data_IF_098437241832
#
_entry.id   IF_098437241832
#
_cell.length_a   1.000
_cell.length_b   1.000
_cell.length_c   1.000
_cell.angle_alpha   90.00
_cell.angle_beta   90.00
_cell.angle_gamma   90.00
#
_symmetry.space_group_name_H-M   'P 1'
#
loop_
_entity.id
_entity.type
_entity.pdbx_description
1 polymer ?
#
# COMPACT_ATOMS: atom_id res chain seq x y z
N UNK A 1 4.47 -15.79 4.26
CA UNK A 1 4.23 -14.94 2.77
C UNK A 1 3.69 -13.21 3.25
N UNK A 2 3.96 -12.25 3.18
CA UNK A 2 3.20 -11.27 3.61
C UNK A 2 2.86 -10.61 2.02
N UNK A 3 1.83 -10.35 1.83
CA UNK A 3 1.31 -9.32 0.74
C UNK A 3 0.30 -8.35 1.65
N UNK A 4 0.59 -7.24 0.99
CA UNK A 4 0.06 -5.73 1.39
C UNK A 4 -0.29 -4.85 -0.07
N UNK A 5 -1.02 -3.98 -0.15
CA UNK A 5 -1.36 -3.27 -1.04
C UNK A 5 0.16 -1.78 -1.43
N UNK A 6 0.59 -1.43 -2.46
CA UNK A 6 1.77 -0.80 -2.36
C UNK A 6 1.18 0.65 -2.62
N UNK A 7 1.22 1.77 -2.22
CA UNK A 7 0.49 3.04 -2.39
C UNK A 7 1.71 4.03 -2.43
N UNK A 8 1.00 5.12 -2.49
CA UNK A 8 2.10 6.49 -3.04
C UNK A 8 3.18 6.24 -4.33
N UNK A 9 2.94 5.68 -5.28
CA UNK A 9 3.32 4.85 -6.50
C UNK A 9 2.14 5.48 -7.59
N UNK A 10 2.91 6.42 -8.51
CA UNK A 10 2.42 6.90 -9.71
C UNK A 10 1.88 5.64 -10.63
N UNK A 11 0.39 5.46 -10.34
CA UNK A 11 -0.33 4.06 -10.97
C UNK A 11 -0.24 4.58 -12.36
N UNK A 12 -0.25 5.19 -13.07
CA UNK A 12 0.05 5.85 -14.44
C UNK A 12 1.18 5.64 -14.99
N UNK A 13 2.08 5.08 -14.09
CA UNK A 13 3.47 4.91 -14.60
C UNK A 13 3.80 3.79 -13.71
N UNK A 14 3.27 2.41 -14.26
CA UNK A 14 3.92 1.42 -13.41
C UNK A 14 5.22 0.62 -13.71
N UNK A 15 5.58 1.23 -14.57
CA UNK A 15 7.04 0.57 -15.01
C UNK A 15 8.33 1.17 -14.11
N UNK A 16 7.54 2.18 -13.45
CA UNK A 16 8.92 2.98 -12.41
C UNK A 16 9.05 2.30 -10.92
N UNK A 17 7.97 1.02 -11.19
CA UNK A 17 7.94 0.14 -9.76
C UNK A 17 8.89 -1.66 -9.95
N UNK A 18 10.45 -1.04 -9.05
CA UNK A 18 10.98 -2.26 -9.43
C UNK A 18 11.10 -3.35 -8.19
N UNK A 19 12.09 -4.70 -9.16
CA UNK A 19 11.72 -5.51 -7.62
C UNK A 19 12.90 -5.07 -7.10
N UNK A 20 12.73 -5.06 -5.59
CA UNK A 20 14.02 -4.93 -5.02
C UNK A 20 13.72 -3.53 -4.66
N UNK A 21 13.26 -2.49 -5.01
CA UNK A 21 12.57 -1.06 -4.50
C UNK A 21 12.65 -1.54 -2.77
N UNK A 22 13.34 -0.14 -2.23
CA UNK A 22 12.92 -0.49 -0.65
C UNK A 22 11.87 0.31 -0.37
N UNK A 23 10.64 -0.41 0.48
CA UNK A 23 9.84 0.19 1.03
C UNK A 23 9.30 0.61 2.65
N UNK A 24 8.92 1.12 2.77
CA UNK A 24 8.64 0.92 4.47
C UNK A 24 6.72 0.86 4.63
N UNK A 25 6.42 0.53 6.01
CA UNK A 25 5.62 -0.05 6.04
C UNK A 25 4.67 1.50 6.57
N UNK A 26 3.17 0.61 6.09
CA UNK A 26 2.28 1.89 5.91
C UNK A 26 0.86 1.34 6.72
N UNK A 27 0.02 2.00 7.47
CA UNK A 27 -1.24 1.05 8.27
C UNK A 27 -2.20 2.08 7.51
N UNK A 28 -3.08 1.58 6.84
CA UNK A 28 -4.02 1.95 5.67
C UNK A 28 -5.53 2.37 6.52
N UNK A 29 -5.96 3.26 7.01
CA UNK A 29 -7.52 3.16 7.13
C UNK A 29 -8.38 3.04 6.26
N UNK A 30 -8.97 2.01 6.41
CA UNK A 30 -10.24 1.11 5.08
C UNK A 30 -11.59 2.06 5.77
N UNK A 31 -12.06 2.94 5.55
CA UNK A 31 -13.54 3.17 5.72
C UNK A 31 -14.26 2.69 4.48
N UNK A 32 -14.94 1.66 5.14
CA UNK A 32 -16.18 1.04 4.21
C UNK A 32 -17.45 1.10 4.90
N UNK A 33 -18.37 2.48 3.80
CA UNK A 33 -19.86 2.14 4.63
C UNK A 33 -20.50 1.20 5.24
N UNK A 34 -20.85 1.88 6.76
CA UNK A 34 -21.57 0.04 6.97
C UNK A 34 -20.92 -0.65 7.57
N UNK A 35 -19.41 -1.04 7.65
CA UNK A 35 -18.38 -1.33 8.35
C UNK A 35 -17.65 -1.08 9.67
N UNK A 36 -16.95 -1.90 10.82
CA UNK A 36 -15.90 -1.23 11.48
C UNK A 36 -14.81 -0.53 10.51
N UNK A 37 -14.57 0.43 11.20
CA UNK A 37 -12.79 0.81 10.49
C UNK A 37 -12.17 -0.18 10.69
N UNK A 38 -11.36 -1.09 9.14
CA UNK A 38 -10.37 -1.70 9.33
C UNK A 38 -9.24 -0.82 9.35
N UNK A 39 -8.09 -1.64 10.16
CA UNK A 39 -6.85 -1.34 9.58
C UNK A 39 -6.16 -2.34 8.62
N UNK A 40 -5.40 -1.91 7.52
CA UNK A 40 -5.02 -2.75 6.87
C UNK A 40 -3.76 -2.07 6.52
N UNK A 41 -2.69 -3.64 5.86
CA UNK A 41 -1.31 -3.30 6.00
C UNK A 41 -1.04 -2.89 4.19
N UNK A 42 0.00 -1.50 4.23
CA UNK A 42 0.21 -1.16 3.14
C UNK A 42 1.70 -1.10 2.94
N UNK A 43 2.49 -0.54 1.99
CA UNK A 43 3.47 -0.43 1.09
C UNK A 43 3.51 1.03 0.53
N UNK A 44 4.74 1.96 1.22
CA UNK A 44 4.93 2.88 0.54
C UNK A 44 6.78 2.90 -0.01
N UNK A 45 7.29 3.94 -1.19
CA UNK A 45 8.26 3.94 -0.92
C UNK A 45 8.67 4.68 0.04
N UNK A 46 10.10 4.02 0.52
CA UNK A 46 10.47 4.56 1.56
C UNK A 46 11.14 6.14 1.43
#
# INVERSE_FOLDING_TARGET
>A
MVSAQLVGVDESHPETIKVEMPVKVKFLKVEVEGLPEKVDLGFEPA
#
